data_IF_857246964378
#
_entry.id   IF_857246964378
#
_cell.length_a   1.000
_cell.length_b   1.000
_cell.length_c   1.000
_cell.angle_alpha   90.00
_cell.angle_beta   90.00
_cell.angle_gamma   90.00
#
_symmetry.space_group_name_H-M   'P 1'
#
loop_
_entity.id
_entity.type
_entity.pdbx_description
1 polymer ?
#
# COMPACT_ATOMS: atom_id res chain seq x y z
N UNK A 1 8.60 2.24 -13.75
CA UNK A 1 9.44 -0.06 -14.24
C UNK A 1 10.43 0.00 -14.28
N UNK A 2 11.25 1.47 -14.95
CA UNK A 2 12.32 0.68 -15.55
C UNK A 2 13.35 0.75 -14.38
N UNK A 3 13.39 1.42 -13.40
CA UNK A 3 14.79 1.56 -12.83
C UNK A 3 14.91 -0.35 -11.69
N UNK A 4 13.78 -0.52 -11.47
CA UNK A 4 13.69 -1.81 -10.74
C UNK A 4 14.53 -3.17 -12.12
N UNK A 5 14.08 -2.94 -13.20
CA UNK A 5 14.64 -4.39 -13.59
C UNK A 5 16.16 -3.25 -14.10
N UNK A 6 16.67 -2.11 -14.27
CA UNK A 6 18.43 -2.48 -14.67
C UNK A 6 18.82 -2.48 -13.22
N UNK A 7 18.51 -2.28 -11.99
CA UNK A 7 18.76 -2.15 -10.71
C UNK A 7 19.30 -4.36 -10.52
N UNK A 8 17.82 -4.71 -10.93
CA UNK A 8 18.22 -6.65 -10.69
C UNK A 8 19.55 -6.81 -11.97
N UNK A 9 19.08 -6.15 -12.93
CA UNK A 9 20.39 -6.90 -13.83
C UNK A 9 21.87 -5.94 -13.01
N UNK A 10 22.11 -5.07 -12.73
CA UNK A 10 23.48 -4.69 -12.12
C UNK A 10 23.66 -5.38 -10.86
N UNK A 11 22.88 -6.09 -10.27
CA UNK A 11 22.93 -6.83 -8.85
C UNK A 11 23.34 -8.41 -9.34
N UNK A 12 23.07 -8.59 -10.45
CA UNK A 12 23.26 -10.26 -11.19
C UNK A 12 24.34 -10.39 -11.57
N UNK A 13 24.93 -8.95 -12.23
CA UNK A 13 26.26 -8.81 -13.17
C UNK A 13 27.71 -8.87 -11.77
N UNK A 14 27.12 -7.87 -10.73
CA UNK A 14 27.74 -8.18 -9.51
C UNK A 14 27.74 -9.70 -8.84
N UNK A 15 27.06 -10.10 -8.57
CA UNK A 15 26.58 -11.78 -8.32
C UNK A 15 27.45 -12.81 -9.08
N UNK A 16 27.24 -12.38 -10.42
CA UNK A 16 28.59 -13.40 -11.23
C UNK A 16 29.82 -12.69 -11.40
N UNK A 17 30.27 -11.79 -10.96
CA UNK A 17 31.83 -11.26 -10.80
C UNK A 17 31.96 -10.06 -12.00
N UNK A 18 31.46 -10.20 -12.67
CA UNK A 18 31.37 -8.89 -13.85
C UNK A 18 31.48 -7.49 -13.70
N UNK A 19 31.17 -7.40 -12.91
CA UNK A 19 30.93 -5.67 -12.45
C UNK A 19 31.74 -5.56 -10.56
N UNK A 20 32.03 -4.77 -10.20
CA UNK A 20 31.98 -4.23 -9.10
C UNK A 20 31.00 -3.15 -9.01
N UNK A 21 29.88 -3.01 -8.10
CA UNK A 21 29.34 -1.96 -7.75
C UNK A 21 29.73 -1.42 -6.56
N UNK A 22 29.20 0.06 -6.27
CA UNK A 22 30.37 0.89 -5.40
C UNK A 22 28.95 0.46 -4.19
N UNK A 23 29.69 0.91 -3.00
CA UNK A 23 29.28 0.98 -1.87
C UNK A 23 27.68 1.44 -1.79
N UNK A 24 26.98 0.69 -1.21
CA UNK A 24 25.44 1.15 -0.75
C UNK A 24 25.40 2.19 -0.41
N UNK A 25 24.87 3.35 -0.56
CA UNK A 25 24.66 5.02 -0.01
C UNK A 25 23.65 4.92 0.49
N UNK A 26 22.38 4.03 0.93
CA UNK A 26 21.57 3.87 1.72
C UNK A 26 21.04 2.66 1.47
N UNK A 27 20.83 2.15 2.96
CA UNK A 27 20.35 0.64 3.49
C UNK A 27 18.90 0.75 2.74
N UNK A 28 18.83 -0.93 2.51
CA UNK A 28 17.49 -1.23 1.53
C UNK A 28 16.39 -0.78 3.03
N UNK A 29 15.31 -0.34 2.10
CA UNK A 29 14.21 0.01 2.26
C UNK A 29 13.63 -1.62 2.24
N UNK A 30 13.39 -1.68 3.66
CA UNK A 30 13.01 -3.12 4.08
C UNK A 30 11.22 -2.83 4.16
N UNK A 31 11.04 -3.39 2.77
CA UNK A 31 9.64 -2.90 2.35
C UNK A 31 9.07 -4.52 3.06
N UNK A 32 8.02 -3.83 4.49
CA UNK A 32 7.55 -4.70 5.34
C UNK A 32 8.32 -4.29 6.64
N UNK A 33 8.76 -3.85 7.07
CA UNK A 33 9.05 -2.82 8.47
C UNK A 33 8.47 -3.36 9.46
N UNK A 34 8.22 -4.13 10.23
CA UNK A 34 7.37 -4.52 11.55
C UNK A 34 6.64 -4.30 11.76
N UNK A 35 5.09 -4.11 11.19
CA UNK A 35 3.85 -3.25 11.23
C UNK A 35 3.01 -4.14 12.88
N UNK A 36 3.40 -3.41 13.65
CA UNK A 36 2.38 -3.63 15.36
C UNK A 36 1.67 -3.40 14.64
N UNK A 37 0.61 -3.89 14.07
CA UNK A 37 -1.00 -3.58 13.99
C UNK A 37 -1.64 -4.19 15.46
N UNK A 38 -2.33 -3.18 16.65
CA UNK A 38 -3.17 -4.06 17.37
C UNK A 38 -4.49 -4.70 17.17
N UNK A 39 -4.76 -5.57 17.75
CA UNK A 39 -5.84 -6.62 17.42
C UNK A 39 -7.11 -5.74 17.56
N UNK A 40 -7.57 -5.99 16.77
CA UNK A 40 -9.20 -4.62 16.79
C UNK A 40 -10.24 -5.96 16.55
N UNK A 41 -10.92 -6.09 18.07
CA UNK A 41 -12.15 -6.77 17.74
C UNK A 41 -13.13 -6.33 16.91
N UNK A 42 -13.73 -7.65 16.19
CA UNK A 42 -14.62 -7.57 15.05
C UNK A 42 -15.29 -8.62 14.94
N UNK A 43 -16.89 -8.09 14.20
CA UNK A 43 -17.32 -9.63 13.73
C UNK A 43 -16.49 -10.18 12.69
N UNK A 44 -16.54 -11.51 12.82
CA UNK A 44 -16.34 -12.82 12.23
C UNK A 44 -17.26 -13.47 11.77
N UNK A 45 -18.47 -12.94 11.70
CA UNK A 45 -19.84 -14.20 11.82
C UNK A 45 -19.32 -14.21 10.36
N UNK A 46 -19.80 -15.62 9.60
CA UNK A 46 -19.45 -15.71 8.62
C UNK A 46 -20.73 -15.13 7.70
N UNK A 47 -20.68 -14.39 6.45
CA UNK A 47 -21.68 -13.95 5.81
C UNK A 47 -22.17 -15.29 4.79
N UNK A 48 -22.61 -16.29 4.71
CA UNK A 48 -23.34 -17.23 3.53
C UNK A 48 -24.71 -16.84 2.79
N UNK A 49 -24.95 -16.29 1.86
CA UNK A 49 -26.02 -16.62 1.37
C UNK A 49 -25.82 -15.49 -0.16
N UNK A 50 -26.92 -15.12 -1.00
CA UNK A 50 -26.94 -14.24 -1.78
C UNK A 50 -26.56 -12.84 -1.34
N UNK A 51 -25.68 -11.76 -2.12
CA UNK A 51 -25.53 -10.83 -2.24
C UNK A 51 -26.49 -9.81 -2.38
N UNK A 52 -27.75 -10.35 -2.98
CA UNK A 52 -29.57 -9.40 -3.26
C UNK A 52 -29.80 -9.34 -1.37
N UNK A 53 -29.50 -10.11 -0.93
CA UNK A 53 -29.82 -10.47 0.40
C UNK A 53 -29.24 -9.74 1.43
N UNK A 54 -28.00 -9.34 0.93
CA UNK A 54 -26.94 -8.37 1.73
C UNK A 54 -27.37 -6.33 1.23
N UNK A 55 -28.67 -6.94 0.40
CA UNK A 55 -28.57 -4.85 0.56
C UNK A 55 -29.36 -4.56 1.18
N UNK A 56 -29.58 -3.42 1.24
CA UNK A 56 -28.45 -2.16 0.66
C UNK A 56 -26.90 -2.36 1.43
N UNK A 57 -26.07 -2.51 0.58
CA UNK A 57 -24.45 -1.90 0.92
C UNK A 57 -23.67 -0.58 0.71
N UNK A 58 -23.95 -0.32 1.96
CA UNK A 58 -23.17 1.09 1.90
C UNK A 58 -21.44 0.86 1.91
N UNK A 59 -20.57 1.43 0.75
CA UNK A 59 -19.23 1.89 0.59
C UNK A 59 -18.81 2.98 0.99
N UNK A 60 -18.05 2.80 2.40
CA UNK A 60 -17.24 4.16 2.85
C UNK A 60 -15.84 4.76 2.25
N UNK A 61 -15.42 5.57 2.31
CA UNK A 61 -13.93 6.28 2.03
C UNK A 61 -13.33 6.64 3.41
N UNK A 62 -12.35 4.96 3.82
CA UNK A 62 -11.90 5.29 5.23
C UNK A 62 -10.45 6.07 4.86
N UNK A 63 -9.55 7.44 5.51
CA UNK A 63 -8.97 8.18 5.37
C UNK A 63 -8.74 8.36 6.73
N UNK A 64 -7.35 8.67 6.66
CA UNK A 64 -6.52 8.92 7.77
C UNK A 64 -7.19 10.11 9.21
N UNK A 65 -7.89 9.37 9.88
CA UNK A 65 -8.46 10.19 10.96
C UNK A 65 -9.97 9.74 10.96
N UNK A 66 -10.27 8.75 10.14
CA UNK A 66 -11.99 8.21 10.31
C UNK A 66 -11.82 7.37 11.77
N UNK A 67 -12.97 7.33 12.09
CA UNK A 67 -12.52 6.51 13.15
C UNK A 67 -12.29 5.25 12.99
N UNK A 68 -12.97 4.41 12.14
CA UNK A 68 -12.65 3.07 11.51
C UNK A 68 -10.83 3.14 11.22
N UNK A 69 -10.47 3.96 10.84
CA UNK A 69 -8.69 4.06 10.33
C UNK A 69 -8.44 2.82 11.11
N UNK A 70 -8.25 2.28 12.26
CA UNK A 70 -7.64 1.20 12.86
C UNK A 70 -7.93 -0.03 12.71
N UNK A 71 -9.53 -0.26 13.02
CA UNK A 71 -9.94 -1.31 12.10
C UNK A 71 -9.64 -1.78 10.58
N UNK A 72 -9.69 -0.69 9.62
CA UNK A 72 -9.58 -1.12 8.25
C UNK A 72 -8.00 -1.30 8.32
N UNK A 73 -7.12 -1.03 9.12
CA UNK A 73 -5.34 -1.50 8.64
C UNK A 73 -5.84 -3.05 9.05
N UNK A 74 -5.93 -2.90 10.01
CA UNK A 74 -5.89 -4.57 11.13
C UNK A 74 -6.70 -5.04 10.47
N UNK A 75 -7.89 -4.97 9.54
CA UNK A 75 -8.30 -6.17 8.64
C UNK A 75 -7.90 -6.15 7.56
N UNK A 76 -7.21 -5.11 6.82
CA UNK A 76 -6.24 -5.20 5.41
C UNK A 76 -4.75 -6.03 5.53
N UNK A 77 -4.25 -5.50 6.83
CA UNK A 77 -3.10 -6.42 7.59
C UNK A 77 -3.73 -8.22 7.84
N UNK A 78 -4.77 -8.08 8.23
CA UNK A 78 -5.09 -9.87 8.61
C UNK A 78 -5.08 -10.74 7.83
N UNK A 79 -6.34 -9.86 6.47
CA UNK A 79 -6.39 -10.82 5.36
C UNK A 79 -6.37 -10.43 4.03
N UNK A 80 -5.95 -9.28 3.89
CA UNK A 80 -4.96 -8.80 2.39
C UNK A 80 -3.90 -10.30 1.99
N UNK A 81 -3.98 -10.56 0.83
CA UNK A 81 -3.28 -12.12 0.37
C UNK A 81 -2.28 -11.30 0.04
N UNK A 82 -1.42 -9.95 0.06
CA UNK A 82 0.08 -9.76 0.12
C UNK A 82 0.74 -8.98 1.00
N UNK A 83 -0.61 -9.19 2.50
CA UNK A 83 0.48 -8.23 3.60
C UNK A 83 -0.17 -6.87 3.26
N UNK A 84 -0.28 -5.96 4.09
CA UNK A 84 -0.63 -4.60 4.52
C UNK A 84 1.23 -4.12 4.47
N UNK A 85 1.48 -3.50 3.29
CA UNK A 85 2.63 -3.02 3.08
C UNK A 85 2.55 -1.56 2.22
N UNK A 86 1.68 -0.75 2.22
CA UNK A 86 1.30 0.14 1.14
C UNK A 86 0.11 0.41 0.24
N UNK A 87 -0.02 1.50 -0.10
CA UNK A 87 -1.30 1.48 -1.14
C UNK A 87 -0.26 1.20 -2.33
N UNK A 88 -0.81 -0.13 -2.67
CA UNK A 88 -0.25 -0.12 -4.24
C UNK A 88 -1.10 -0.26 -4.89
N UNK A 89 -2.12 0.87 -5.09
CA UNK A 89 -2.70 1.47 -6.20
C UNK A 89 -1.98 1.66 -6.72
N UNK A 90 -2.02 2.09 -8.57
CA UNK A 90 -1.65 2.59 -10.04
C UNK A 90 -2.46 3.64 -9.13
N UNK A 91 -1.75 4.93 -9.69
CA UNK A 91 -2.76 6.45 -9.58
C UNK A 91 -3.23 6.39 -11.25
N UNK A 92 -4.45 6.22 -11.15
CA UNK A 92 -5.75 6.52 -11.82
C UNK A 92 -5.95 7.89 -11.40
N UNK A 93 -4.72 9.03 -12.09
CA UNK A 93 -5.30 10.49 -12.75
C UNK A 93 -6.44 10.62 -12.93
N UNK A 94 -7.58 11.29 -12.41
CA UNK A 94 -8.91 11.72 -12.52
C UNK A 94 -8.17 12.76 -12.64
N UNK A 95 -8.91 13.37 -14.38
CA UNK A 95 -8.34 14.56 -14.49
C UNK A 95 -9.54 15.68 -13.73
N UNK A 96 -9.62 16.14 -12.32
CA UNK A 96 -10.11 16.98 -11.90
C UNK A 96 -10.21 18.44 -12.28
N UNK A 97 -11.11 18.65 -13.75
CA UNK A 97 -11.16 20.01 -13.96
C UNK A 97 -11.96 21.10 -12.81
N UNK A 98 -10.61 21.91 -12.70
CA UNK A 98 -10.97 23.11 -12.13
C UNK A 98 -10.97 23.15 -10.50
N UNK A 99 -9.67 23.53 -10.11
CA UNK A 99 -9.50 25.09 -9.20
C UNK A 99 -8.17 25.78 -9.23
N UNK A 100 -8.28 26.82 -9.40
CA UNK A 100 -6.45 27.37 -8.72
C UNK A 100 -7.07 27.74 -7.52
N UNK A 101 -5.21 27.71 -6.68
CA UNK A 101 -4.95 28.61 -5.99
C UNK A 101 -3.62 28.39 -5.26
N UNK A 102 -3.06 29.25 -6.00
CA UNK A 102 -1.76 29.73 -5.56
C UNK A 102 -1.19 30.34 -4.19
N UNK A 103 -0.46 29.95 -3.77
CA UNK A 103 0.36 31.01 -2.63
C UNK A 103 2.13 30.07 -2.26
N UNK A 104 3.03 30.63 -2.83
CA UNK A 104 4.29 30.33 -1.87
C UNK A 104 4.32 31.40 -0.97
N UNK A 105 4.98 30.59 0.36
CA UNK A 105 6.05 31.65 0.99
C UNK A 105 7.09 30.46 1.31
N UNK A 106 8.80 30.89 1.31
CA UNK A 106 9.25 31.98 1.49
C UNK A 106 10.33 31.65 0.48
#
# INVERSE_FOLDING_TARGET
>A
MKDMACRDLLLKLEQQGQIVLPRRKVEAFVRGGNISISKVPHDTTVIAGKLKELLPLKIEVIESGHPSWGLFKYLLHRYHYLGFNGTVGFEYEVPESGARCGVRPS
#
